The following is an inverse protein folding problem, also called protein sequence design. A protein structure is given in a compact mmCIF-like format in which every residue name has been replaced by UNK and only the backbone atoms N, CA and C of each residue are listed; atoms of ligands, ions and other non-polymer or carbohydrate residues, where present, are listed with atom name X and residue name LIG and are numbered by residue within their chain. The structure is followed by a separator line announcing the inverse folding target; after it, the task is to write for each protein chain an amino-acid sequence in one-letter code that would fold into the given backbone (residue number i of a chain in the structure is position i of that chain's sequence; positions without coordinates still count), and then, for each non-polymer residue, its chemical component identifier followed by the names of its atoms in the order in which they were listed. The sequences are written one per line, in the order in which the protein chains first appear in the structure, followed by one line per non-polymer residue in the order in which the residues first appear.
data_IF_351081858919
#
_entry.id   IF_351081858919
#
_cell.length_a   1.000
_cell.length_b   1.000
_cell.length_c   1.000
_cell.angle_alpha   90.00
_cell.angle_beta   90.00
_cell.angle_gamma   90.00
#
_symmetry.space_group_name_H-M   'P 1'
#
loop_
_entity.id
_entity.type
_entity.pdbx_description
1 polymer ?
#
# COMPACT_ATOMS: atom_id res chain seq x y z
N UNK A 1 9.75 -28.40 2.94
CA UNK A 1 8.70 -28.68 4.53
C UNK A 1 8.70 -30.19 4.93
N UNK A 2 8.76 -30.06 6.27
CA UNK A 2 9.05 -31.82 7.18
C UNK A 2 7.12 -32.13 7.43
N UNK A 3 6.74 -32.93 7.23
CA UNK A 3 5.24 -33.58 7.22
C UNK A 3 5.05 -33.32 8.56
N UNK A 4 5.55 -33.03 9.42
CA UNK A 4 5.08 -32.61 11.16
C UNK A 4 5.25 -31.67 11.61
N UNK A 5 4.98 -30.28 10.56
CA UNK A 5 5.04 -28.99 10.73
C UNK A 5 3.68 -28.40 11.37
N UNK A 6 3.83 -27.55 12.50
CA UNK A 6 2.51 -27.26 13.48
C UNK A 6 1.49 -26.35 12.39
N UNK A 7 0.29 -26.67 11.91
CA UNK A 7 -0.60 -25.41 11.55
C UNK A 7 -0.92 -24.75 12.61
N UNK A 8 -0.94 -23.49 12.28
CA UNK A 8 -1.64 -22.12 13.01
C UNK A 8 -2.90 -21.82 12.34
N UNK A 9 -3.90 -21.20 13.02
CA UNK A 9 -5.07 -20.91 12.39
C UNK A 9 -4.95 -19.15 12.38
N UNK A 10 -5.17 -18.57 11.43
CA UNK A 10 -5.73 -16.98 11.30
C UNK A 10 -6.84 -16.95 11.03
N UNK A 11 -7.51 -16.24 12.99
CA UNK A 11 -9.21 -15.94 12.13
C UNK A 11 -8.99 -14.48 11.27
N UNK A 12 -9.73 -14.29 10.29
CA UNK A 12 -9.59 -13.23 9.83
C UNK A 12 -11.11 -12.63 9.18
N UNK A 13 -11.42 -11.67 9.14
CA UNK A 13 -12.64 -11.00 8.88
C UNK A 13 -13.17 -11.06 7.27
N UNK A 14 -14.39 -12.31 7.44
CA UNK A 14 -14.89 -12.27 6.22
C UNK A 14 -15.90 -11.24 5.99
N UNK A 15 -17.24 -10.48 6.92
CA UNK A 15 -17.53 -9.65 6.32
C UNK A 15 -18.00 -8.82 7.85
N UNK A 16 -18.77 -7.82 8.33
CA UNK A 16 -18.82 -7.22 8.89
C UNK A 16 -19.24 -8.12 10.24
N UNK A 17 -19.30 -8.41 11.33
CA UNK A 17 -19.49 -9.27 12.36
C UNK A 17 -19.05 -10.80 11.77
N UNK A 18 -18.55 -11.17 11.14
CA UNK A 18 -18.75 -12.55 10.68
C UNK A 18 -16.58 -12.73 10.58
N UNK A 19 -16.34 -13.94 10.70
CA UNK A 19 -14.91 -14.50 10.88
C UNK A 19 -14.67 -15.67 9.83
N UNK A 20 -13.38 -15.92 9.54
CA UNK A 20 -13.34 -17.26 9.12
C UNK A 20 -11.79 -17.67 9.31
N UNK A 21 -11.41 -19.00 9.24
CA UNK A 21 -10.33 -19.50 9.64
C UNK A 21 -9.21 -19.90 8.93
N UNK A 22 -8.07 -19.23 8.29
CA UNK A 22 -7.24 -19.52 7.16
C UNK A 22 -6.11 -20.49 8.29
N UNK A 23 -5.70 -21.61 7.50
CA UNK A 23 -4.97 -22.50 8.27
C UNK A 23 -3.66 -22.21 7.39
N UNK A 24 -2.49 -22.21 8.03
CA UNK A 24 -1.00 -22.18 7.73
C UNK A 24 0.42 -22.60 8.93
N UNK A 25 1.45 -22.67 7.60
CA UNK A 25 2.27 -23.95 8.48
C UNK A 25 3.17 -22.70 9.60
N UNK A 26 3.22 -23.33 10.64
CA UNK A 26 4.05 -22.72 11.30
C UNK A 26 5.25 -22.08 11.06
N UNK A 27 6.22 -23.17 10.58
CA UNK A 27 7.43 -22.73 10.13
C UNK A 27 7.63 -22.01 8.75
N UNK A 28 6.77 -21.66 7.87
CA UNK A 28 6.41 -20.65 6.67
C UNK A 28 6.35 -19.26 7.64
N UNK A 29 4.93 -19.01 8.20
CA UNK A 29 4.80 -18.06 8.64
C UNK A 29 5.98 -17.28 9.78
N UNK A 30 6.76 -17.73 10.58
CA UNK A 30 7.97 -17.46 11.21
C UNK A 30 8.91 -17.47 10.33
N UNK A 31 9.21 -17.96 9.14
CA UNK A 31 10.41 -17.71 8.40
C UNK A 31 10.15 -16.12 8.08
N UNK A 32 9.08 -15.36 7.71
CA UNK A 32 8.75 -14.61 6.94
C UNK A 32 8.75 -13.05 8.29
N UNK A 33 8.06 -13.23 9.38
CA UNK A 33 7.13 -11.91 9.60
C UNK A 33 8.20 -11.50 11.29
N UNK A 34 8.38 -10.91 11.30
CA UNK A 34 8.33 -10.77 13.24
C UNK A 34 7.10 -10.83 14.40
N UNK A 35 6.20 -10.52 13.72
CA UNK A 35 5.02 -10.32 14.13
C UNK A 35 4.56 -11.71 14.74
N UNK A 36 4.12 -12.58 13.78
CA UNK A 36 4.50 -14.31 13.90
C UNK A 36 4.88 -14.57 14.89
N UNK A 37 6.23 -14.22 15.09
CA UNK A 37 7.17 -14.58 15.72
C UNK A 37 6.83 -14.90 17.29
N UNK A 38 6.29 -12.87 17.51
CA UNK A 38 6.03 -12.70 18.47
C UNK A 38 4.86 -13.22 19.40
N UNK A 39 3.69 -12.81 18.62
CA UNK A 39 2.48 -13.54 18.74
C UNK A 39 2.14 -14.60 19.47
N UNK A 40 3.36 -15.59 18.84
CA UNK A 40 2.68 -16.89 19.60
C UNK A 40 4.10 -17.38 20.65
N UNK A 41 4.36 -16.12 21.50
CA UNK A 41 5.74 -16.51 22.59
C UNK A 41 4.68 -16.81 23.94
N UNK A 42 5.09 -17.61 24.60
CA UNK A 42 4.39 -17.95 25.93
C UNK A 42 3.28 -17.02 26.24
N UNK A 43 4.05 -16.19 26.74
CA UNK A 43 3.85 -14.39 27.30
C UNK A 43 2.54 -14.00 26.70
N UNK A 44 2.11 -14.33 25.48
CA UNK A 44 1.09 -13.29 24.20
C UNK A 44 -0.29 -15.08 24.36
N UNK A 45 0.24 -16.31 24.35
CA UNK A 45 -0.80 -17.37 24.17
C UNK A 45 -1.56 -17.36 25.23
N UNK A 46 -1.63 -16.88 26.47
CA UNK A 46 -2.86 -16.82 27.24
C UNK A 46 -3.82 -15.23 27.17
N UNK A 47 -3.56 -14.95 26.17
CA UNK A 47 -4.51 -13.48 25.68
C UNK A 47 -5.27 -14.06 24.23
N UNK A 48 -4.66 -15.59 23.99
CA UNK A 48 -5.26 -15.87 22.33
C UNK A 48 -6.82 -16.72 22.68
N UNK A 49 -7.53 -17.14 21.64
CA UNK A 49 -8.37 -17.84 21.71
C UNK A 49 -8.31 -19.50 21.89
N UNK A 50 -6.72 -19.91 21.80
CA UNK A 50 -6.61 -20.79 21.82
C UNK A 50 -4.95 -21.02 21.26
N UNK A 51 -4.03 -22.53 21.56
CA UNK A 51 -3.36 -22.52 21.20
C UNK A 51 -3.01 -23.10 19.86
N UNK A 52 -1.86 -21.77 19.55
CA UNK A 52 -2.00 -22.06 17.76
C UNK A 52 -3.01 -21.05 17.01
N UNK A 53 -3.48 -20.01 17.72
CA UNK A 53 -4.46 -19.60 16.80
C UNK A 53 -4.21 -17.89 17.30
N UNK A 54 -4.43 -17.23 15.81
CA UNK A 54 -3.86 -16.02 15.90
C UNK A 54 -5.08 -15.32 15.40
N UNK A 55 -5.30 -14.29 16.42
CA UNK A 55 -6.45 -13.61 16.22
C UNK A 55 -6.27 -12.24 15.27
N UNK A 56 -6.77 -12.02 13.66
CA UNK A 56 -6.65 -10.69 12.83
C UNK A 56 -7.67 -10.77 12.01
N UNK A 57 -9.01 -10.72 13.13
CA UNK A 57 -10.33 -10.63 12.90
C UNK A 57 -10.65 -9.33 12.95
N UNK A 58 -10.10 -8.16 12.46
CA UNK A 58 -10.20 -7.26 11.94
C UNK A 58 -9.39 -6.95 10.09
N UNK A 59 -8.72 -7.98 10.35
CA UNK A 59 -7.92 -8.07 8.64
C UNK A 59 -8.89 -8.64 7.71
N UNK A 60 -9.22 -8.16 6.28
CA UNK A 60 -9.90 -8.71 5.41
C UNK A 60 -9.18 -10.49 5.03
N UNK A 61 -10.40 -10.95 4.87
CA UNK A 61 -9.83 -12.08 4.10
C UNK A 61 -8.91 -12.41 2.62
N UNK A 62 -9.45 -11.87 1.74
CA UNK A 62 -8.57 -11.51 0.56
C UNK A 62 -7.41 -10.93 0.67
N UNK A 63 -7.07 -10.12 1.56
CA UNK A 63 -5.66 -9.35 2.17
C UNK A 63 -4.60 -10.35 2.54
N UNK A 64 -5.16 -11.32 3.45
CA UNK A 64 -4.60 -12.22 4.71
C UNK A 64 -3.84 -13.59 3.36
N UNK A 65 -5.36 -14.20 2.80
CA UNK A 65 -5.26 -14.97 1.60
C UNK A 65 -4.24 -14.84 0.74
N UNK A 66 -4.32 -13.83 0.51
CA UNK A 66 -2.99 -13.22 -0.93
C UNK A 66 -1.83 -13.14 -0.08
N UNK A 67 -1.07 -12.36 1.49
CA UNK A 67 -0.36 -12.85 1.51
C UNK A 67 0.22 -14.17 1.77
N UNK A 68 -0.82 -15.35 2.55
CA UNK A 68 -0.69 -16.98 2.76
C UNK A 68 -0.42 -17.51 0.82
N UNK A 69 -0.74 -17.37 0.01
CA UNK A 69 -0.37 -17.43 -1.46
C UNK A 69 1.39 -17.38 -1.47
N UNK A 70 1.63 -16.10 -0.88
CA UNK A 70 2.97 -14.58 -1.33
C UNK A 70 3.87 -15.96 -0.22
N UNK A 71 3.49 -16.47 1.21
CA UNK A 71 4.37 -17.11 1.81
C UNK A 71 4.79 -18.27 0.77
N UNK A 72 4.06 -19.18 0.36
CA UNK A 72 4.30 -21.02 -0.60
C UNK A 72 4.52 -20.51 -1.42
N UNK A 73 4.58 -19.34 -2.27
CA UNK A 73 4.66 -19.11 -3.45
C UNK A 73 6.16 -18.07 -3.91
N UNK A 74 6.15 -17.09 -3.36
CA UNK A 74 7.09 -15.82 -3.02
C UNK A 74 6.83 -15.27 -4.21
N UNK A 75 5.35 -15.09 -4.55
CA UNK A 75 4.71 -14.15 -5.91
C UNK A 75 3.80 -13.41 -4.93
N UNK A 76 3.69 -12.05 -5.31
CA UNK A 76 2.61 -11.74 -5.10
C UNK A 76 1.29 -12.20 -5.91
N UNK A 77 -0.04 -12.39 -5.33
CA UNK A 77 -0.91 -12.87 -6.40
C UNK A 77 -1.05 -11.78 -7.42
N UNK A 78 -0.32 -12.13 -9.13
CA UNK A 78 -1.13 -11.64 -9.56
C UNK A 78 -2.07 -11.25 -10.13
N UNK A 79 -2.86 -10.31 -9.60
CA UNK A 79 -4.09 -9.92 -10.16
C UNK A 79 -4.33 -9.66 -11.28
N UNK A 80 -4.45 -9.53 -12.08
CA UNK A 80 -4.13 -9.38 -13.86
C UNK A 80 -4.03 -7.87 -14.06
N UNK A 81 -2.44 -7.47 -14.17
CA UNK A 81 -1.82 -6.18 -14.25
C UNK A 81 -2.34 -6.47 -15.64
N UNK A 82 -1.99 -7.51 -16.83
CA UNK A 82 -1.68 -7.54 -17.99
C UNK A 82 -3.64 -7.68 -18.29
N UNK A 83 -4.88 -7.94 -18.19
CA UNK A 83 -5.64 -8.31 -18.69
C UNK A 83 -6.83 -7.23 -18.08
N UNK A 84 -7.28 -6.46 -18.71
CA UNK A 84 -8.48 -5.50 -18.63
C UNK A 84 -8.52 -4.47 -17.66
N UNK A 85 -7.54 -2.97 -17.22
CA UNK A 85 -7.80 -2.00 -17.20
C UNK A 85 -7.88 -1.02 -17.95
N UNK A 86 -8.86 -0.71 -18.95
CA UNK A 86 -9.15 -0.23 -19.47
C UNK A 86 -9.54 0.79 -19.33
N UNK A 87 -10.42 1.42 -17.87
CA UNK A 87 -10.72 2.63 -17.13
C UNK A 87 -9.99 2.97 -15.98
N UNK A 88 -9.96 4.41 -15.60
CA UNK A 88 -9.29 4.54 -14.06
C UNK A 88 -9.63 3.69 -13.10
N UNK A 89 -10.79 3.10 -13.02
CA UNK A 89 -11.43 2.91 -12.07
C UNK A 89 -11.08 1.52 -11.79
N UNK A 90 -11.01 0.66 -12.97
CA UNK A 90 -9.98 -0.34 -12.74
C UNK A 90 -8.85 -0.74 -12.74
N UNK A 91 -8.04 0.75 -13.31
CA UNK A 91 -6.58 0.46 -12.30
C UNK A 91 -6.15 1.15 -11.09
N UNK A 92 -7.47 1.95 -10.39
CA UNK A 92 -7.37 2.24 -9.04
C UNK A 92 -6.97 1.18 -8.16
N UNK A 93 -8.70 0.16 -8.72
CA UNK A 93 -9.04 -0.89 -7.84
C UNK A 93 -7.74 -1.83 -7.71
N UNK A 94 -6.62 -2.00 -8.48
CA UNK A 94 -5.26 -2.92 -8.43
C UNK A 94 -4.33 -1.77 -7.52
N UNK A 95 -4.13 -0.52 -7.42
CA UNK A 95 -3.68 -0.32 -6.80
C UNK A 95 -4.29 0.15 -4.94
N UNK A 96 -5.21 0.12 -4.96
CA UNK A 96 -6.01 -0.05 -3.76
C UNK A 96 -5.80 -1.60 -3.23
N UNK A 97 -5.93 -2.60 -4.25
CA UNK A 97 -5.26 -3.80 -3.43
C UNK A 97 -4.15 -3.88 -3.22
N UNK A 98 -3.12 -3.26 -4.04
CA UNK A 98 -1.37 -3.49 -3.46
C UNK A 98 -1.40 -2.72 -2.37
N UNK A 99 -1.99 -1.15 -2.18
CA UNK A 99 -1.87 -0.58 -1.32
C UNK A 99 -2.09 -0.83 0.14
N UNK A 100 -3.07 -1.73 0.11
CA UNK A 100 -3.90 -2.46 1.51
C UNK A 100 -2.86 -3.66 1.51
N UNK A 101 -2.55 -4.51 0.71
CA UNK A 101 -1.14 -5.64 0.94
C UNK A 101 -0.44 -4.90 1.67
N UNK A 102 0.28 -3.45 1.52
CA UNK A 102 1.71 -2.92 2.04
C UNK A 102 0.87 -2.35 3.04
N UNK A 103 0.32 -2.05 3.29
CA UNK A 103 0.05 -1.44 4.66
C UNK A 103 -0.15 -3.11 5.71
N UNK A 104 -1.30 -4.26 5.27
CA UNK A 104 -1.08 -5.16 6.57
C UNK A 104 0.54 -5.39 6.24
N UNK A 105 1.46 -5.49 5.87
CA UNK A 105 3.25 -5.77 5.68
C UNK A 105 3.30 -5.00 6.87
N UNK A 106 2.73 -3.71 6.53
CA UNK A 106 3.36 -2.48 7.89
C UNK A 106 2.84 -3.44 9.12
N UNK A 107 2.01 -3.30 9.76
CA UNK A 107 0.97 -4.49 10.71
C UNK A 107 1.22 -5.32 11.26
N UNK A 108 2.06 -6.26 10.11
CA UNK A 108 2.51 -7.13 10.47
C UNK A 108 3.89 -7.83 10.66
N UNK A 109 5.11 -6.23 10.26
CA UNK A 109 6.44 -5.90 10.10
C UNK A 109 7.18 -6.99 9.77
N UNK A 110 6.42 -6.93 7.93
CA UNK A 110 7.25 -8.00 6.88
C UNK A 110 7.88 -7.41 6.44
N UNK A 111 9.33 -6.94 6.36
CA UNK A 111 9.67 -6.26 5.15
C UNK A 111 9.93 -7.04 4.26
N UNK A 112 10.16 -8.12 3.90
CA UNK A 112 10.25 -9.36 2.54
C UNK A 112 8.86 -9.03 1.90
N UNK A 113 7.89 -9.16 2.70
CA UNK A 113 6.43 -8.58 1.77
C UNK A 113 6.19 -7.44 1.13
N UNK A 114 6.25 -6.06 2.37
CA UNK A 114 6.42 -4.99 1.83
C UNK A 114 7.27 -5.03 0.69
N UNK A 115 8.46 -5.33 0.70
CA UNK A 115 9.29 -5.32 -0.68
C UNK A 115 8.95 -6.12 -1.81
N UNK A 116 7.99 -7.18 -1.72
CA UNK A 116 7.81 -7.76 -2.70
C UNK A 116 6.28 -6.88 -3.42
N UNK A 117 5.44 -6.29 -2.27
CA UNK A 117 4.07 -5.78 -2.60
C UNK A 117 4.95 -4.26 -3.52
N UNK A 118 6.01 -3.30 -2.78
CA UNK A 118 6.28 -2.65 -3.63
C UNK A 118 6.94 -2.88 -4.80
N UNK A 119 7.54 -4.02 -5.29
CA UNK A 119 8.00 -4.30 -6.70
C UNK A 119 6.56 -4.40 -7.45
N UNK A 120 5.74 -5.29 -6.92
CA UNK A 120 4.27 -5.33 -7.98
C UNK A 120 3.98 -3.86 -7.73
N UNK A 121 4.03 -2.72 -7.09
CA UNK A 121 3.57 -1.52 -7.34
C UNK A 121 4.29 -0.99 -8.58
N UNK A 122 5.63 -1.16 -8.56
CA UNK A 122 6.48 -0.18 -9.52
C UNK A 122 6.25 -1.63 -10.71
N UNK A 123 5.47 -2.97 -10.83
CA UNK A 123 5.58 -3.66 -11.96
C UNK A 123 3.98 -3.02 -12.67
N UNK A 124 3.25 -2.64 -12.03
CA UNK A 124 2.06 -2.61 -12.19
C UNK A 124 1.67 -1.01 -12.39
N UNK A 125 2.71 -0.28 -12.12
CA UNK A 125 2.85 1.56 -12.80
C UNK A 125 3.13 1.39 -14.28
N UNK A 126 4.39 0.50 -14.46
CA UNK A 126 4.85 0.27 -15.95
C UNK A 126 3.29 -0.14 -17.10
N UNK A 127 3.27 -1.57 -16.27
CA UNK A 127 2.16 -2.37 -17.37
C UNK A 127 1.07 -1.58 -17.46
N UNK A 128 0.62 -0.61 -16.57
CA UNK A 128 -0.53 0.24 -16.31
C UNK A 128 -0.37 1.57 -17.20
N UNK A 129 0.72 1.85 -17.35
CA UNK A 129 1.53 3.08 -17.63
C UNK A 129 0.39 4.60 -16.55
N UNK A 130 -0.03 4.26 -15.50
CA UNK A 130 -0.99 4.52 -14.62
C UNK A 130 -0.11 4.69 -12.53
N UNK A 131 -0.31 5.75 -12.21
CA UNK A 131 -0.07 5.80 -10.78
C UNK A 131 -0.91 5.48 -9.74
N UNK A 132 -0.64 5.14 -8.87
CA UNK A 132 -1.47 5.04 -7.68
C UNK A 132 -2.17 6.35 -7.00
N UNK A 133 -3.95 6.29 -7.28
CA UNK A 133 -4.81 7.26 -7.16
C UNK A 133 -5.13 7.50 -5.28
N UNK A 134 -6.55 8.87 -6.06
CA UNK A 134 -6.64 9.20 -4.47
C UNK A 134 -6.71 8.22 -3.24
N UNK A 135 -7.81 7.02 -3.65
CA UNK A 135 -8.13 5.88 -2.49
C UNK A 135 -7.16 5.62 -2.52
N UNK A 136 -5.88 4.43 -2.88
CA UNK A 136 -4.96 3.93 -2.47
C UNK A 136 -4.00 4.64 -1.81
N UNK A 137 -3.68 5.97 -2.39
CA UNK A 137 -2.64 6.86 -1.76
C UNK A 137 -3.24 7.62 -0.67
N UNK A 138 -4.44 7.40 -0.01
CA UNK A 138 -5.51 8.08 1.34
C UNK A 138 -5.06 6.40 2.00
N UNK A 139 -5.06 4.70 1.42
CA UNK A 139 -4.70 3.80 2.40
C UNK A 139 -3.58 3.54 2.81
N UNK A 140 -2.30 4.07 2.02
CA UNK A 140 -1.19 4.28 2.40
C UNK A 140 -0.74 5.20 3.43
N UNK A 141 -1.56 6.38 2.78
CA UNK A 141 -1.08 7.50 4.25
C UNK A 141 -1.90 7.52 5.46
N UNK A 142 -2.77 6.49 5.65
CA UNK A 142 -3.60 6.46 6.68
C UNK A 142 -2.99 5.40 7.53
N UNK A 143 -2.52 4.32 6.81
CA UNK A 143 -1.92 3.08 7.16
C UNK A 143 0.04 2.49 7.71
N UNK A 144 0.48 3.62 6.95
CA UNK A 144 1.98 3.69 7.53
C UNK A 144 2.49 4.61 8.20
N UNK A 145 3.52 4.59 8.36
CA UNK A 145 4.42 5.63 9.22
C UNK A 145 4.81 7.17 8.66
N UNK A 146 4.95 8.01 8.95
CA UNK A 146 5.60 9.16 8.03
C UNK A 146 7.13 8.76 7.54
N UNK A 147 8.05 7.89 7.67
CA UNK A 147 8.89 7.57 6.94
C UNK A 147 8.67 6.47 6.26
N UNK A 148 7.49 5.93 5.54
CA UNK A 148 7.04 4.77 5.17
C UNK A 148 7.95 5.09 3.54
N UNK A 149 8.89 4.00 3.33
CA UNK A 149 9.27 4.23 1.78
C UNK A 149 8.02 4.35 0.37
N UNK A 150 6.84 3.49 0.48
CA UNK A 150 5.81 3.60 -0.33
C UNK A 150 5.08 5.22 0.07
N UNK A 151 5.08 5.78 1.08
CA UNK A 151 4.68 7.31 1.27
C UNK A 151 5.88 7.91 0.17
N UNK A 152 7.24 8.07 0.16
CA UNK A 152 8.39 8.38 -0.47
C UNK A 152 8.50 8.45 -1.92
N UNK A 153 8.05 7.40 -2.25
CA UNK A 153 7.44 6.64 -3.53
C UNK A 153 6.45 7.97 -4.14
N UNK A 154 5.19 7.83 -3.48
CA UNK A 154 4.12 8.54 -4.07
C UNK A 154 4.61 9.82 -4.01
N UNK A 155 5.33 10.53 -2.52
CA UNK A 155 6.10 11.81 -3.12
C UNK A 155 6.63 12.07 -4.51
N UNK A 156 7.79 11.27 -4.62
CA UNK A 156 8.24 11.17 -6.15
C UNK A 156 7.61 11.32 -7.13
N UNK A 157 6.71 10.54 -7.66
CA UNK A 157 5.78 10.04 -8.51
C UNK A 157 5.03 11.63 -9.08
N UNK A 158 4.56 12.36 -7.78
CA UNK A 158 3.92 13.44 -8.49
C UNK A 158 5.31 14.60 -8.81
N UNK A 159 6.42 14.67 -7.60
CA UNK A 159 7.62 15.25 -8.65
C UNK A 159 7.71 15.57 -9.64
N UNK A 160 8.38 13.95 -10.06
CA UNK A 160 8.30 13.66 -11.34
C UNK A 160 7.81 13.26 -12.59
N UNK A 161 6.85 13.11 -12.31
CA UNK A 161 5.97 12.86 -13.21
C UNK A 161 4.54 13.67 -13.56
N UNK A 162 4.29 14.41 -12.35
CA UNK A 162 3.03 14.71 -12.28
C UNK A 162 3.15 16.22 -13.92
N UNK A 163 2.26 16.44 -14.54
CA UNK A 163 2.06 17.60 -15.47
C UNK A 163 0.71 17.90 -15.87
N UNK A 164 0.94 19.42 -16.32
CA UNK A 164 -0.69 20.27 -16.13
C UNK A 164 -1.47 18.95 -17.34
N UNK A 165 -2.45 18.57 -16.78
CA UNK A 165 -3.49 18.03 -17.37
C UNK A 165 -4.75 18.45 -17.44
N UNK A 166 -4.91 19.99 -17.06
CA UNK A 166 -6.26 20.68 -16.99
C UNK A 166 -7.25 20.58 -17.60
N UNK A 167 -7.21 19.90 -19.19
CA UNK A 167 -7.67 19.50 -20.12
C UNK A 167 -8.06 18.06 -19.90
N UNK A 168 -7.66 17.04 -19.20
CA UNK A 168 -8.74 16.15 -19.38
C UNK A 168 -9.88 15.73 -18.33
N UNK A 169 -10.16 14.93 -18.07
CA UNK A 169 -11.03 14.45 -16.71
C UNK A 169 -10.77 13.69 -15.84
N UNK A 170 -9.65 13.00 -15.89
CA UNK A 170 -8.73 12.56 -15.16
C UNK A 170 -7.41 12.41 -15.32
N UNK A 171 -6.55 12.86 -13.89
CA UNK A 171 -5.77 12.78 -13.95
C UNK A 171 -5.00 13.61 -13.00
N UNK A 172 -3.77 14.34 -12.87
CA UNK A 172 -2.98 14.81 -11.54
C UNK A 172 -3.99 15.93 -11.23
N UNK A 173 -4.65 17.26 -12.20
CA UNK A 173 -5.25 17.81 -11.51
C UNK A 173 -6.73 17.28 -10.33
N UNK A 174 -7.22 16.39 -11.01
CA UNK A 174 -7.66 15.98 -10.06
C UNK A 174 -7.63 14.99 -8.89
N UNK A 175 -6.32 14.82 -8.90
CA UNK A 175 -5.18 14.07 -8.06
C UNK A 175 -4.97 15.04 -6.69
N UNK A 176 -4.90 16.30 -7.18
CA UNK A 176 -4.55 17.17 -6.23
C UNK A 176 -5.70 17.47 -5.49
N UNK A 177 -6.98 17.57 -5.74
CA UNK A 177 -8.35 18.10 -5.07
C UNK A 177 -8.91 17.10 -4.40
N UNK A 178 -8.46 15.85 -4.29
CA UNK A 178 -8.73 14.70 -3.72
C UNK A 178 -7.73 13.76 -2.59
N UNK A 179 -6.91 13.92 -3.09
CA UNK A 179 -5.63 13.26 -2.69
C UNK A 179 -5.28 14.09 -0.80
N UNK A 180 -5.52 13.03 0.28
CA UNK A 180 -4.79 13.50 1.63
C UNK A 180 -3.99 14.93 1.75
N UNK A 181 -3.89 15.55 2.52
CA UNK A 181 -3.03 16.95 2.30
C UNK A 181 -1.90 16.24 3.19
N UNK A 182 -1.30 15.54 4.03
CA UNK A 182 -0.15 15.16 4.31
C UNK A 182 0.10 14.37 3.11
N UNK A 183 0.11 14.08 1.62
CA UNK A 183 0.55 13.36 0.66
C UNK A 183 0.92 14.57 -0.35
N UNK A 184 0.18 15.36 -0.43
CA UNK A 184 0.37 16.93 -0.80
C UNK A 184 1.60 17.57 -0.09
N UNK A 185 1.93 17.51 0.97
CA UNK A 185 2.69 18.11 2.12
C UNK A 185 3.97 17.64 1.33
N UNK A 186 4.11 16.47 1.45
CA UNK A 186 5.41 15.38 1.04
C UNK A 186 5.36 15.37 0.03
N UNK A 187 4.82 15.53 -1.51
CA UNK A 187 4.94 16.09 -2.79
C UNK A 187 6.06 17.32 -2.44
N UNK A 188 5.16 18.52 -1.88
CA UNK A 188 5.65 19.83 -2.17
C UNK A 188 7.00 19.71 -1.62
N UNK A 189 7.74 19.12 -0.22
CA UNK A 189 8.53 19.08 0.45
C UNK A 189 9.81 18.47 -0.63
N UNK A 190 9.25 17.09 -1.55
CA UNK A 190 10.50 16.82 -2.24
C UNK A 190 10.44 17.61 -3.94
N UNK A 191 9.32 18.24 -3.79
CA UNK A 191 9.37 18.94 -5.27
C UNK A 191 10.12 20.32 -5.18
N UNK A 192 10.41 20.88 -3.71
CA UNK A 192 11.10 22.03 -3.47
C UNK A 192 12.79 21.24 -3.72
N UNK A 193 12.92 19.72 -2.88
CA UNK A 193 14.67 19.85 -3.30
C UNK A 193 14.68 19.44 -4.55
N UNK A 194 14.15 19.04 -5.19
CA UNK A 194 14.56 19.31 -6.81
C UNK A 194 14.35 19.99 -7.87
N UNK A 195 13.63 20.74 -7.09
CA UNK A 195 13.40 22.46 -7.85
C UNK A 195 14.68 23.25 -8.25
N UNK A 196 15.55 23.72 -9.37
CA UNK A 196 16.30 24.77 -9.29
C UNK A 196 15.91 26.01 -8.66
N UNK A 197 17.17 26.53 -7.73
CA UNK A 197 16.63 28.39 -7.26
C UNK A 197 16.90 28.77 -8.72
N UNK A 198 15.76 29.90 -9.31
CA UNK A 198 15.73 30.52 -9.86
C UNK A 198 16.01 31.91 -9.73
N UNK A 199 16.80 32.74 -9.22
CA UNK A 199 16.72 33.85 -8.68
C UNK A 199 15.88 34.70 -9.70
N UNK A 200 15.99 35.08 -10.70
CA UNK A 200 15.09 35.66 -11.91
C UNK A 200 13.46 35.41 -11.94
N UNK A 201 13.08 34.33 -11.24
CA UNK A 201 11.69 33.98 -11.62
C UNK A 201 10.86 34.60 -10.20
N UNK A 202 11.16 36.16 -9.94
CA UNK A 202 9.90 36.52 -8.91
C UNK A 202 9.12 36.80 -10.04
N UNK A 203 7.98 36.18 -9.52
CA UNK A 203 6.43 37.06 -9.96
C UNK A 203 6.52 38.60 -9.61
N UNK A 204 6.28 39.14 -10.68
CA UNK A 204 6.16 40.90 -11.03
C UNK A 204 4.72 40.91 -10.66
N UNK A 205 4.76 42.47 -9.95
CA UNK A 205 3.36 42.30 -9.59
C UNK A 205 1.89 43.06 -10.33
N UNK A 206 2.68 43.17 -11.84
CA UNK A 206 1.67 43.60 -13.11
C UNK A 206 0.74 42.47 -13.53
N UNK A 207 1.32 41.39 -12.95
CA UNK A 207 0.16 39.88 -13.71
C UNK A 207 -1.24 39.56 -12.12
N UNK A 208 -1.39 40.94 -11.22
CA UNK A 208 -1.95 40.51 -9.81
C UNK A 208 -3.03 41.70 -9.95
N UNK A 209 -2.45 42.78 -10.33
CA UNK A 209 -3.33 43.73 -10.25
C UNK A 209 -4.66 43.46 -11.61
N UNK A 210 -5.81 43.91 -10.30
CA UNK A 210 -7.18 43.88 -10.97
C UNK A 210 -7.03 45.46 -11.68
N UNK A 211 -7.78 44.57 -13.36
CA UNK A 211 -8.04 46.16 -14.07
C UNK A 211 -9.71 47.18 -13.25
N UNK A 212 -9.34 48.44 -13.23
CA UNK A 212 -10.31 49.38 -13.00
C UNK A 212 -11.48 49.48 -14.13
#
# INVERSE_FOLDING_TARGET
MNPSDTIIQLVVARCVGDTERLNVHRGVLYKSSKFFQNAMKPEWTDMQAGPNVIDLSVDPVDIVSDYIKWLYYDTIPNKQYEAVANTYEEREKVFVALAKSYVFGEKIIDVRYKNAVLQAIFTAQRALHWYMGPESVKIVYEGTPPQSPLRRLIAENVTYMAYDDSKESVGWMQFFDTCPREALVDALKTTVKVRPEDPESRPDVGSYLEKE
#
